data_IF_441225200688
#
_entry.id   IF_441225200688
#
_cell.length_a   1.000
_cell.length_b   1.000
_cell.length_c   1.000
_cell.angle_alpha   90.00
_cell.angle_beta   90.00
_cell.angle_gamma   90.00
#
_symmetry.space_group_name_H-M   'P 1'
#
loop_
_entity.id
_entity.type
_entity.pdbx_description
1 polymer ?
#
# COMPACT_ATOMS: atom_id res chain seq x y z
N UNK A 1 -3.13 25.22 58.29
CA UNK A 1 -4.31 26.49 58.18
C UNK A 1 -5.13 26.13 57.39
N UNK A 2 -6.02 25.10 57.78
CA UNK A 2 -7.59 25.57 56.29
C UNK A 2 -6.76 25.36 55.28
N UNK A 3 -7.94 24.42 54.41
CA UNK A 3 -9.04 23.90 54.31
C UNK A 3 -9.81 24.56 52.62
N UNK A 4 -10.83 24.11 52.33
CA UNK A 4 -11.70 23.37 51.68
C UNK A 4 -11.65 23.57 50.41
N UNK A 5 -11.85 22.13 49.80
CA UNK A 5 -13.38 21.58 49.13
C UNK A 5 -14.13 22.52 48.03
N UNK A 6 -14.27 21.93 47.17
CA UNK A 6 -15.85 21.20 46.38
C UNK A 6 -15.43 20.74 45.19
N UNK A 7 -15.97 19.57 44.91
CA UNK A 7 -17.04 19.27 44.69
C UNK A 7 -17.76 19.46 43.67
N UNK A 8 -18.43 18.85 42.29
CA UNK A 8 -19.18 17.98 41.91
C UNK A 8 -19.39 18.12 40.15
N UNK A 9 -20.09 17.48 40.19
CA UNK A 9 -20.71 16.12 39.11
C UNK A 9 -21.02 16.25 37.67
N UNK A 10 -20.49 15.17 37.40
CA UNK A 10 -21.43 14.33 36.48
C UNK A 10 -22.12 14.88 35.40
N UNK A 11 -21.78 14.10 34.29
CA UNK A 11 -23.01 13.47 33.36
C UNK A 11 -22.07 12.18 32.12
N UNK A 12 -22.95 11.03 32.55
CA UNK A 12 -22.64 10.14 32.24
C UNK A 12 -23.63 10.63 30.53
N UNK A 13 -23.19 9.85 29.41
CA UNK A 13 -23.93 9.57 28.31
C UNK A 13 -23.43 8.42 28.06
N UNK A 14 -24.24 7.36 28.37
CA UNK A 14 -23.94 5.99 27.77
C UNK A 14 -24.86 5.84 26.32
N UNK A 15 -24.69 5.99 25.18
CA UNK A 15 -25.35 5.44 23.96
C UNK A 15 -24.70 4.05 23.82
N UNK A 16 -25.97 3.40 24.00
CA UNK A 16 -26.33 1.61 23.34
C UNK A 16 -26.26 2.27 21.90
N UNK A 17 -25.39 1.38 21.51
CA UNK A 17 -26.29 0.70 20.04
C UNK A 17 -26.61 -0.29 20.22
N UNK A 18 -27.70 -0.40 19.78
CA UNK A 18 -28.78 -1.08 19.34
C UNK A 18 -28.42 -2.00 18.05
N UNK A 19 -27.70 -3.04 18.66
CA UNK A 19 -27.82 -4.41 17.15
C UNK A 19 -29.07 -4.86 17.06
N UNK A 20 -30.08 -4.77 15.99
CA UNK A 20 -31.22 -5.72 15.47
C UNK A 20 -30.98 -6.69 14.54
N UNK A 21 -31.02 -7.90 15.44
CA UNK A 21 -31.33 -9.08 14.69
C UNK A 21 -32.36 -8.97 14.01
N UNK A 22 -32.32 -9.35 12.44
CA UNK A 22 -33.71 -9.41 11.95
C UNK A 22 -33.91 -10.79 11.91
N UNK A 23 -34.93 -11.42 13.00
CA UNK A 23 -35.79 -12.75 12.99
C UNK A 23 -36.01 -13.41 11.41
N UNK A 24 -35.74 -14.16 10.80
CA UNK A 24 -36.65 -15.04 9.59
C UNK A 24 -37.62 -15.16 9.60
N UNK A 25 -38.73 -15.24 10.29
CA UNK A 25 -40.01 -15.35 10.27
C UNK A 25 -40.90 -15.92 8.77
N UNK A 26 -40.76 -16.87 8.35
CA UNK A 26 -41.63 -17.92 7.74
C UNK A 26 -42.70 -17.64 7.70
N UNK A 27 -43.93 -17.44 7.18
CA UNK A 27 -45.37 -17.44 7.43
C UNK A 27 -46.28 -17.50 5.36
N UNK A 28 -47.18 -18.62 5.71
CA UNK A 28 -47.68 -19.03 4.55
C UNK A 28 -48.59 -17.99 3.99
N UNK A 29 -48.87 -18.23 2.66
CA UNK A 29 -50.02 -18.09 2.06
C UNK A 29 -51.53 -17.19 2.16
N UNK A 30 -51.39 -16.55 1.09
CA UNK A 30 -52.56 -16.12 0.54
C UNK A 30 -53.01 -15.54 -0.54
N UNK A 31 -53.61 -16.41 -1.59
CA UNK A 31 -53.66 -15.75 -3.13
C UNK A 31 -54.41 -14.66 -3.41
N UNK A 32 -54.00 -13.52 -4.10
CA UNK A 32 -55.01 -12.82 -4.61
C UNK A 32 -54.67 -12.33 -5.91
N UNK A 33 -55.30 -12.72 -6.71
CA UNK A 33 -54.67 -12.15 -8.28
C UNK A 33 -55.05 -10.80 -8.90
N UNK A 34 -54.28 -9.96 -8.37
CA UNK A 34 -54.52 -8.24 -9.30
C UNK A 34 -53.45 -8.77 -10.75
N UNK A 35 -54.53 -8.82 -11.76
CA UNK A 35 -54.09 -8.67 -13.29
C UNK A 35 -53.89 -7.52 -13.18
N UNK A 36 -52.71 -6.83 -12.86
CA UNK A 36 -52.40 -5.41 -13.47
C UNK A 36 -51.36 -5.48 -14.77
N UNK A 37 -51.79 -5.35 -15.90
CA UNK A 37 -51.14 -5.54 -17.50
C UNK A 37 -49.73 -4.12 -17.03
N UNK A 38 -48.51 -4.20 -16.67
CA UNK A 38 -47.78 -3.54 -16.95
C UNK A 38 -46.92 -4.20 -18.16
N UNK A 39 -47.25 -3.10 -19.08
CA UNK A 39 -46.80 -3.42 -20.33
C UNK A 39 -44.93 -3.58 -20.32
N UNK A 40 -44.39 -4.49 -20.59
CA UNK A 40 -43.03 -4.50 -20.52
C UNK A 40 -42.54 -3.42 -21.59
N UNK A 41 -42.05 -2.83 -21.71
CA UNK A 41 -41.19 -1.63 -22.46
C UNK A 41 -39.51 -2.79 -22.92
N UNK A 42 -39.22 -3.64 -23.38
CA UNK A 42 -38.10 -4.43 -23.01
C UNK A 42 -37.45 -3.10 -23.68
N UNK A 43 -36.69 -2.80 -22.75
CA UNK A 43 -35.34 -1.86 -23.65
C UNK A 43 -34.16 -3.05 -23.59
N UNK A 44 -34.26 -2.93 -24.99
CA UNK A 44 -33.32 -3.62 -25.78
C UNK A 44 -31.88 -3.10 -25.25
N UNK A 45 -30.81 -3.92 -24.75
CA UNK A 45 -29.79 -3.09 -24.51
C UNK A 45 -28.98 -3.14 -25.59
N UNK A 46 -28.50 -1.87 -25.84
CA UNK A 46 -28.18 -1.38 -27.37
C UNK A 46 -26.36 -2.05 -26.81
N UNK A 47 -26.28 -2.66 -27.72
CA UNK A 47 -24.92 -3.50 -28.08
C UNK A 47 -24.14 -2.96 -28.35
N UNK A 48 -23.36 -1.93 -27.64
CA UNK A 48 -22.14 -1.30 -27.68
C UNK A 48 -21.71 -2.07 -29.47
N UNK A 49 -21.57 -1.47 -30.63
CA UNK A 49 -21.34 -2.00 -31.51
C UNK A 49 -19.40 -2.07 -31.45
N UNK A 50 -18.85 -3.01 -31.21
CA UNK A 50 -17.71 -3.27 -31.49
C UNK A 50 -17.37 -2.84 -32.74
N UNK A 51 -16.26 -1.60 -32.81
CA UNK A 51 -15.79 -1.17 -34.17
C UNK A 51 -14.87 -2.40 -34.96
N UNK A 52 -15.69 -3.03 -35.59
CA UNK A 52 -15.40 -4.19 -37.07
C UNK A 52 -14.16 -3.53 -37.55
N UNK A 53 -12.75 -3.59 -37.40
CA UNK A 53 -12.18 -3.97 -38.20
C UNK A 53 -12.51 -4.01 -39.86
N UNK A 54 -12.56 -3.30 -40.62
CA UNK A 54 -12.30 -3.86 -42.30
C UNK A 54 -10.78 -3.73 -42.76
N UNK A 55 -9.85 -4.22 -42.27
CA UNK A 55 -8.56 -4.34 -42.91
C UNK A 55 -7.56 -5.36 -42.02
N UNK A 56 -6.60 -5.11 -41.52
CA UNK A 56 -5.86 -5.71 -40.57
C UNK A 56 -5.90 -5.06 -39.14
N UNK A 57 -6.19 -6.35 -38.50
CA UNK A 57 -6.12 -6.14 -37.35
C UNK A 57 -4.60 -6.06 -36.72
N UNK A 58 -4.18 -4.75 -35.78
CA UNK A 58 -3.35 -4.91 -35.24
C UNK A 58 -3.23 -5.08 -33.57
N UNK A 59 -2.61 -5.96 -32.82
CA UNK A 59 -3.02 -5.83 -31.09
C UNK A 59 -1.19 -5.31 -30.51
N UNK A 60 -1.07 -4.48 -30.31
CA UNK A 60 0.15 -3.37 -29.48
C UNK A 60 0.19 -4.11 -27.99
N UNK A 61 1.27 -4.41 -27.65
CA UNK A 61 1.30 -4.07 -25.95
C UNK A 61 2.81 -3.21 -25.91
N UNK A 62 2.45 -1.75 -24.88
CA UNK A 62 3.16 -0.88 -24.87
C UNK A 62 3.70 -0.87 -23.83
N UNK A 63 4.50 -0.79 -23.06
CA UNK A 63 5.31 -0.65 -21.74
C UNK A 63 6.19 0.16 -21.43
N UNK A 64 5.15 1.52 -20.71
CA UNK A 64 6.85 2.27 -20.02
C UNK A 64 6.77 2.14 -18.69
N UNK A 65 8.05 2.97 -18.38
CA UNK A 65 8.08 3.16 -16.98
C UNK A 65 9.12 4.91 -17.03
N UNK A 66 9.32 4.87 -15.83
CA UNK A 66 9.55 6.24 -15.01
C UNK A 66 9.85 6.68 -13.88
N UNK A 67 11.06 6.73 -13.17
CA UNK A 67 11.09 7.18 -11.68
C UNK A 67 10.76 8.36 -11.60
N UNK A 68 10.50 8.29 -10.27
CA UNK A 68 9.75 9.82 -9.88
C UNK A 68 10.53 10.24 -8.72
N UNK A 69 10.72 11.63 -8.41
CA UNK A 69 11.15 12.05 -6.66
C UNK A 69 10.42 11.54 -5.72
N UNK A 70 10.92 11.27 -4.49
CA UNK A 70 10.82 11.09 -3.38
C UNK A 70 10.45 11.52 -2.59
N UNK A 71 9.20 12.17 -1.70
CA UNK A 71 9.31 12.99 -0.47
C UNK A 71 8.92 12.51 0.58
N UNK A 72 8.61 10.96 0.69
CA UNK A 72 8.47 10.18 1.92
C UNK A 72 8.87 8.65 1.44
N UNK A 73 9.10 8.32 3.10
CA UNK A 73 10.17 6.80 3.27
C UNK A 73 9.10 5.82 4.09
N UNK A 74 9.23 5.09 3.77
CA UNK A 74 8.52 4.21 4.36
C UNK A 74 9.37 3.22 5.30
N UNK A 75 9.34 2.73 6.26
CA UNK A 75 10.33 2.39 7.22
C UNK A 75 10.00 0.91 7.58
N UNK A 76 10.97 -0.33 7.71
CA UNK A 76 10.11 -1.08 9.14
C UNK A 76 11.33 -1.18 9.93
N UNK A 77 10.86 -1.38 11.11
CA UNK A 77 12.19 -1.38 11.96
C UNK A 77 11.54 -3.19 13.19
N UNK A 78 12.52 -3.35 13.09
CA UNK A 78 12.80 -4.97 14.01
C UNK A 78 12.83 -4.49 15.35
N UNK A 79 11.76 -4.80 16.20
CA UNK A 79 12.30 -4.90 18.25
C UNK A 79 12.37 -6.55 18.37
N UNK A 80 13.64 -6.38 19.16
CA UNK A 80 13.56 -7.82 19.78
C UNK A 80 13.86 -7.89 21.23
N UNK A 81 13.57 -8.44 22.05
CA UNK A 81 14.08 -8.62 23.86
C UNK A 81 14.20 -10.09 23.84
N UNK A 82 14.88 -10.28 24.55
CA UNK A 82 15.31 -11.73 25.05
C UNK A 82 15.60 -11.95 26.48
N UNK A 83 14.77 -12.56 27.33
CA UNK A 83 15.02 -13.20 28.79
C UNK A 83 14.72 -14.87 28.95
N UNK A 84 15.02 -14.83 30.29
CA UNK A 84 14.62 -15.87 30.79
C UNK A 84 13.57 -16.68 30.81
N UNK A 85 12.38 -16.16 30.74
CA UNK A 85 11.13 -16.43 30.41
C UNK A 85 10.54 -15.61 29.53
N UNK A 86 9.04 -16.33 29.25
CA UNK A 86 8.41 -15.43 28.18
C UNK A 86 7.49 -14.09 28.53
N UNK A 87 7.37 -14.02 29.68
CA UNK A 87 7.28 -13.38 30.54
C UNK A 87 7.31 -12.13 30.74
N UNK A 88 9.06 -12.39 30.96
CA UNK A 88 10.18 -11.53 31.57
C UNK A 88 10.22 -10.65 29.70
N UNK A 89 10.08 -11.54 28.52
CA UNK A 89 10.97 -10.75 27.26
C UNK A 89 9.49 -10.17 26.59
N UNK A 90 8.54 -10.64 27.05
CA UNK A 90 7.60 -9.92 26.59
C UNK A 90 7.22 -8.21 27.38
N UNK A 91 7.50 -8.64 28.53
CA UNK A 91 7.88 -7.38 29.61
C UNK A 91 8.86 -6.46 29.16
N UNK A 92 9.87 -6.38 28.69
CA UNK A 92 10.94 -6.56 28.40
C UNK A 92 10.71 -5.67 27.04
N UNK A 93 10.13 -6.05 25.91
CA UNK A 93 9.37 -6.00 24.66
C UNK A 93 8.81 -4.75 24.39
N UNK A 94 8.02 -4.57 25.40
CA UNK A 94 6.75 -3.54 25.36
C UNK A 94 7.48 -2.44 25.94
N UNK A 95 8.17 -2.23 27.11
CA UNK A 95 9.15 -1.27 27.53
C UNK A 95 10.06 -0.71 26.30
N UNK A 96 10.83 -1.81 25.48
CA UNK A 96 10.90 -0.75 24.06
C UNK A 96 10.25 -0.67 23.43
N UNK A 97 9.05 -0.89 23.32
CA UNK A 97 7.91 -0.61 22.13
C UNK A 97 7.73 0.81 22.53
N UNK A 98 7.23 0.83 23.80
CA UNK A 98 6.80 2.18 24.23
C UNK A 98 8.02 3.73 23.94
N UNK A 99 9.05 3.72 24.61
CA UNK A 99 10.05 4.20 24.10
C UNK A 99 10.28 4.31 22.69
N UNK A 100 10.30 3.09 21.67
CA UNK A 100 10.42 3.56 20.52
C UNK A 100 9.13 4.44 19.72
N UNK A 101 7.96 4.26 20.51
CA UNK A 101 6.43 4.96 20.01
C UNK A 101 6.77 6.33 20.50
N UNK A 102 7.66 6.77 21.80
CA UNK A 102 7.73 8.19 22.08
C UNK A 102 9.02 8.79 21.35
N UNK A 103 9.98 8.25 20.94
CA UNK A 103 10.82 8.86 20.05
C UNK A 103 10.60 8.69 18.71
N UNK A 104 9.80 7.84 18.11
CA UNK A 104 10.12 7.90 16.77
C UNK A 104 8.24 9.13 16.53
N UNK A 105 7.35 9.13 17.50
CA UNK A 105 6.23 10.32 17.61
C UNK A 105 6.72 11.32 16.49
N UNK A 106 7.86 12.14 17.03
CA UNK A 106 8.40 13.61 16.27
C UNK A 106 8.64 13.36 14.66
N UNK A 107 9.18 12.45 14.23
CA UNK A 107 9.56 12.13 13.00
C UNK A 107 8.69 11.05 11.99
N UNK A 108 7.47 10.80 12.44
CA UNK A 108 6.81 9.80 11.83
C UNK A 108 5.78 10.71 11.36
N UNK A 109 4.99 10.59 10.01
CA UNK A 109 3.41 10.75 9.16
C UNK A 109 2.69 9.79 9.43
N UNK A 110 2.01 10.28 10.48
CA UNK A 110 0.90 9.57 10.68
C UNK A 110 1.24 8.39 11.38
N UNK A 111 0.11 7.14 12.01
CA UNK A 111 0.45 6.51 12.32
C UNK A 111 1.43 5.64 12.55
N UNK A 112 1.94 4.77 13.37
CA UNK A 112 2.50 3.66 13.24
C UNK A 112 1.67 2.14 13.10
N UNK A 113 2.27 1.35 11.90
CA UNK A 113 1.67 -0.22 12.34
C UNK A 113 2.41 -0.44 13.09
N UNK A 114 2.23 -1.40 14.21
CA UNK A 114 2.70 -2.39 15.03
C UNK A 114 2.00 -3.42 15.08
N UNK A 115 1.97 -4.51 14.60
CA UNK A 115 1.41 -6.17 14.51
C UNK A 115 1.91 -6.61 15.58
N UNK A 116 0.94 -7.39 16.47
CA UNK A 116 0.89 -8.33 17.49
C UNK A 116 2.61 -8.86 17.83
N UNK A 117 2.77 -8.94 19.04
CA UNK A 117 4.26 -9.38 19.14
C UNK A 117 4.03 -10.86 19.32
N UNK A 118 5.79 -11.51 18.72
CA UNK A 118 5.14 -13.04 18.92
C UNK A 118 6.57 -13.43 19.63
N UNK A 119 6.51 -14.65 20.07
CA UNK A 119 7.47 -15.19 21.33
C UNK A 119 7.71 -16.40 20.95
N UNK A 120 9.11 -17.20 20.51
CA UNK A 120 9.72 -18.45 20.88
C UNK A 120 10.68 -18.49 21.94
N UNK A 121 10.59 -20.00 22.01
CA UNK A 121 12.11 -20.52 22.95
C UNK A 121 13.13 -20.48 21.58
N UNK A 122 14.55 -20.56 22.53
CA UNK A 122 15.79 -20.76 21.58
C UNK A 122 16.66 -21.12 22.43
N UNK A 123 17.88 -21.87 22.18
CA UNK A 123 18.67 -22.55 23.07
C UNK A 123 18.12 -23.76 23.59
N UNK A 124 19.25 -24.09 24.22
CA UNK A 124 18.95 -25.44 25.23
C UNK A 124 19.29 -26.70 24.20
N UNK A 125 19.90 -26.65 23.38
CA UNK A 125 20.38 -28.07 22.36
C UNK A 125 21.61 -28.63 22.99
N UNK A 126 21.70 -28.00 24.44
CA UNK A 126 22.56 -29.31 24.91
C UNK A 126 22.71 -28.67 27.06
N UNK A 127 23.22 -29.47 27.51
CA UNK A 127 23.01 -29.72 29.12
C UNK A 127 23.05 -28.21 29.62
N UNK A 128 24.55 -27.46 28.87
CA UNK A 128 25.63 -26.16 29.40
C UNK A 128 24.54 -24.98 28.55
N UNK A 129 23.55 -25.15 27.57
CA UNK A 129 22.93 -23.69 26.86
C UNK A 129 21.33 -23.67 28.03
N UNK A 130 21.44 -22.30 28.62
CA UNK A 130 20.30 -22.11 28.96
C UNK A 130 19.24 -21.81 28.18
N UNK A 131 18.04 -22.30 28.03
CA UNK A 131 16.81 -21.52 27.22
C UNK A 131 16.43 -20.79 27.60
N UNK A 132 16.90 -19.43 26.40
CA UNK A 132 16.03 -18.61 26.49
C UNK A 132 14.74 -17.63 25.73
N UNK A 133 14.14 -16.97 26.08
CA UNK A 133 12.98 -16.99 25.37
C UNK A 133 13.19 -15.23 24.72
N UNK A 134 12.80 -15.58 23.25
CA UNK A 134 12.52 -14.34 22.36
C UNK A 134 11.17 -13.69 22.16
N UNK A 135 11.14 -12.24 22.33
CA UNK A 135 9.90 -11.83 21.84
C UNK A 135 10.27 -11.02 21.07
N UNK A 136 9.51 -10.53 19.72
CA UNK A 136 9.88 -9.59 19.01
C UNK A 136 8.40 -9.10 17.60
N UNK A 137 8.76 -7.64 17.84
CA UNK A 137 7.43 -7.21 16.89
C UNK A 137 7.90 -6.06 15.80
N UNK A 138 7.57 -5.74 14.82
CA UNK A 138 7.68 -5.07 13.70
C UNK A 138 7.16 -3.55 13.72
N UNK A 139 8.19 -2.79 13.82
CA UNK A 139 7.28 -1.14 13.77
C UNK A 139 7.51 -0.73 12.23
N UNK A 140 6.24 -0.37 11.75
CA UNK A 140 6.18 0.23 10.43
C UNK A 140 5.84 1.72 10.02
N UNK A 141 6.15 2.36 9.84
CA UNK A 141 5.77 4.18 9.67
C UNK A 141 6.22 4.36 8.14
N UNK A 142 5.84 5.85 7.83
CA UNK A 142 6.16 6.56 7.22
C UNK A 142 7.13 7.77 7.46
N UNK A 143 8.26 8.42 7.26
CA UNK A 143 8.89 9.59 7.72
C UNK A 143 9.50 10.71 6.00
N UNK A 144 9.06 12.03 6.69
CA UNK A 144 9.63 12.55 5.51
C UNK A 144 10.70 12.76 5.26
N UNK A 145 11.22 13.20 4.24
CA UNK A 145 12.83 12.83 3.03
C UNK A 145 13.49 14.26 4.34
N UNK A 146 13.22 15.12 5.41
CA UNK A 146 13.74 15.70 5.99
C UNK A 146 14.30 15.11 7.49
N UNK A 147 13.51 13.84 7.85
CA UNK A 147 13.35 12.93 8.78
C UNK A 147 14.19 11.68 8.13
N UNK A 148 15.05 12.00 7.37
CA UNK A 148 15.25 10.46 6.99
C UNK A 148 16.24 9.88 7.80
N UNK A 149 17.74 10.93 7.85
CA UNK A 149 18.75 10.23 8.73
C UNK A 149 18.66 9.90 9.90
N UNK A 150 17.91 11.31 10.51
CA UNK A 150 17.11 11.32 12.06
C UNK A 150 16.46 10.10 12.24
N UNK A 151 16.13 9.32 11.62
CA UNK A 151 15.42 7.90 11.74
C UNK A 151 16.11 6.99 11.47
N UNK A 152 17.42 6.95 11.33
CA UNK A 152 18.53 5.81 11.30
C UNK A 152 19.07 6.33 11.71
N UNK A 153 19.86 7.27 12.66
CA UNK A 153 20.54 7.31 13.73
C UNK A 153 19.51 7.25 14.58
N UNK A 154 18.22 7.08 14.97
CA UNK A 154 17.44 6.89 16.19
C UNK A 154 17.47 5.67 16.03
N UNK A 155 17.32 4.73 14.92
CA UNK A 155 16.85 2.94 15.02
C UNK A 155 18.50 2.61 14.94
N UNK A 156 19.75 3.40 15.28
CA UNK A 156 20.69 2.81 15.88
C UNK A 156 20.97 2.91 17.33
N UNK A 157 20.49 4.24 18.17
CA UNK A 157 20.73 4.46 19.30
C UNK A 157 19.41 3.51 19.91
N UNK A 158 18.43 3.42 19.81
CA UNK A 158 17.15 2.32 20.23
C UNK A 158 17.97 0.74 20.75
N UNK A 159 17.84 0.57 22.34
CA UNK A 159 18.41 -0.78 22.17
C UNK A 159 17.53 -2.05 21.57
N UNK A 160 17.40 -3.16 21.35
CA UNK A 160 17.23 -3.85 20.81
C UNK A 160 15.89 -3.61 19.12
N UNK A 161 16.65 -2.60 18.75
CA UNK A 161 15.80 -2.16 17.51
C UNK A 161 16.55 -2.39 16.59
N UNK A 162 16.34 -3.17 15.32
CA UNK A 162 16.89 -3.14 14.25
C UNK A 162 16.50 -2.36 12.80
N UNK A 163 17.27 -1.22 12.11
CA UNK A 163 16.38 -1.19 11.01
C UNK A 163 16.49 -2.33 9.87
N UNK A 164 15.49 -2.65 9.48
CA UNK A 164 14.79 -4.36 8.55
C UNK A 164 15.10 -3.25 6.76
N UNK A 165 14.42 -1.92 6.68
CA UNK A 165 14.89 -1.42 5.19
C UNK A 165 13.77 -0.24 5.56
N UNK A 166 14.34 0.65 4.18
CA UNK A 166 13.74 1.80 4.17
C UNK A 166 13.42 1.71 2.60
N UNK A 167 12.13 2.30 1.87
CA UNK A 167 11.66 2.16 0.81
C UNK A 167 11.39 3.49 0.20
N UNK A 168 11.88 4.63 -0.73
CA UNK A 168 10.59 5.54 -1.38
C UNK A 168 9.74 5.29 -1.67
N UNK A 169 8.99 6.26 -1.07
CA UNK A 169 7.51 6.55 -2.38
C UNK A 169 7.32 7.94 -2.72
N UNK A 170 6.87 7.24 -3.74
CA UNK A 170 6.52 9.07 -4.65
C UNK A 170 5.54 9.23 -4.02
N UNK A 171 6.17 10.77 -4.30
CA UNK A 171 4.51 11.66 -3.87
C UNK A 171 3.17 11.67 -4.46
N UNK A 172 1.64 12.31 -3.64
CA UNK A 172 1.08 11.82 -4.16
C UNK A 172 0.77 12.86 -5.87
N UNK A 173 0.88 13.99 -6.10
CA UNK A 173 1.24 14.80 -6.47
C UNK A 173 2.35 14.48 -8.11
N UNK A 174 3.63 14.06 -7.77
CA UNK A 174 4.46 13.93 -8.81
C UNK A 174 3.92 12.56 -9.11
N UNK A 175 3.17 11.16 -8.34
CA UNK A 175 2.31 9.91 -9.29
C UNK A 175 1.57 10.12 -10.22
N UNK A 176 0.65 11.60 -10.10
CA UNK A 176 -0.15 11.43 -11.05
C UNK A 176 0.38 12.27 -12.33
N UNK A 177 0.86 12.96 -12.24
CA UNK A 177 1.73 14.11 -13.36
C UNK A 177 2.53 12.69 -14.14
N UNK A 178 3.31 11.79 -12.96
CA UNK A 178 3.83 10.85 -13.47
C UNK A 178 3.34 9.70 -14.87
N UNK A 179 1.92 9.46 -14.13
CA UNK A 179 0.73 8.37 -14.77
C UNK A 179 0.57 9.21 -16.18
N UNK A 180 0.10 11.00 -16.57
CA UNK A 180 -0.46 11.09 -17.15
C UNK A 180 0.84 11.15 -18.23
N UNK A 181 2.28 11.40 -18.17
CA UNK A 181 3.17 11.62 -18.95
C UNK A 181 3.40 10.26 -19.34
N UNK A 182 3.57 8.78 -18.45
CA UNK A 182 3.69 7.79 -19.06
C UNK A 182 2.57 7.18 -19.74
N UNK A 183 1.43 7.74 -20.03
CA UNK A 183 0.08 7.51 -20.66
C UNK A 183 0.29 8.19 -22.37
N UNK A 184 0.96 9.55 -22.21
CA UNK A 184 1.08 10.08 -23.15
C UNK A 184 2.34 9.63 -24.07
N UNK A 185 3.08 9.05 -23.32
CA UNK A 185 4.51 8.30 -24.10
C UNK A 185 3.89 7.29 -24.81
N UNK A 186 3.07 6.33 -23.72
CA UNK A 186 2.85 5.06 -24.29
C UNK A 186 2.01 4.98 -25.46
N UNK A 187 0.94 6.17 -25.55
CA UNK A 187 -0.17 6.12 -27.06
C UNK A 187 0.83 6.70 -27.98
N UNK A 188 1.95 7.59 -27.66
CA UNK A 188 2.96 8.06 -28.96
C UNK A 188 3.64 7.09 -29.30
N UNK A 189 4.17 5.81 -28.73
CA UNK A 189 4.65 4.56 -28.78
C UNK A 189 4.03 3.93 -29.62
N UNK A 190 3.05 3.20 -29.02
CA UNK A 190 2.02 2.50 -30.10
C UNK A 190 1.62 3.65 -31.12
N UNK A 191 1.31 4.48 -31.40
CA UNK A 191 0.98 4.92 -32.65
C UNK A 191 1.92 5.14 -34.33
N UNK A 192 3.42 5.28 -33.15
CA UNK A 192 4.64 5.08 -34.36
C UNK A 192 4.54 3.77 -34.55
N UNK A 193 4.54 2.75 -34.08
CA UNK A 193 4.33 1.29 -34.07
C UNK A 193 3.45 0.66 -34.96
N UNK A 194 2.51 1.13 -35.00
CA UNK A 194 1.38 0.66 -35.24
C UNK A 194 1.50 1.60 -37.30
N UNK A 195 1.81 3.03 -37.14
CA UNK A 195 2.09 3.34 -38.22
C UNK A 195 3.40 2.82 -39.29
N UNK A 196 4.62 2.93 -38.76
CA UNK A 196 5.87 1.40 -39.00
C UNK A 196 5.14 0.26 -40.15
N UNK A 197 4.04 -0.36 -38.86
CA UNK A 197 3.81 -2.13 -39.42
C UNK A 197 3.05 -1.58 -40.96
N UNK A 198 1.78 -0.59 -41.10
CA UNK A 198 0.86 0.02 -41.94
C UNK A 198 1.85 0.35 -42.82
N UNK A 199 2.92 0.90 -42.92
CA UNK A 199 4.00 1.46 -43.93
C UNK A 199 4.48 0.24 -44.41
N UNK A 200 5.06 -1.21 -43.65
CA UNK A 200 5.67 -2.41 -44.49
C UNK A 200 4.75 -3.04 -44.79
N UNK A 201 3.16 -2.84 -44.78
CA UNK A 201 2.68 -3.51 -45.08
C UNK A 201 1.52 -2.32 -46.27
N UNK A 202 2.10 -1.89 -47.12
CA UNK A 202 1.58 -1.01 -48.05
C UNK A 202 0.92 -0.01 -47.45
N UNK A 203 0.31 -0.37 -46.27
CA UNK A 203 -1.14 0.46 -45.66
C UNK A 203 -1.22 2.13 -45.37
N UNK A 204 -1.99 2.60 -45.76
CA UNK A 204 -1.78 4.06 -45.62
C UNK A 204 -2.62 4.32 -44.11
N UNK A 205 -3.36 4.15 -43.60
CA UNK A 205 -4.56 4.77 -42.48
C UNK A 205 -4.26 3.49 -41.35
N UNK A 206 -3.97 3.91 -40.22
CA UNK A 206 -4.22 3.63 -39.25
C UNK A 206 -5.07 4.63 -37.61
N UNK A 207 -6.48 3.64 -37.70
CA UNK A 207 -7.31 3.64 -36.88
C UNK A 207 -7.02 3.04 -35.42
N UNK A 208 -7.02 3.91 -34.37
CA UNK A 208 -6.84 3.28 -33.24
C UNK A 208 -8.89 2.78 -32.72
N UNK A 209 -9.26 1.41 -32.54
CA UNK A 209 -10.05 0.74 -31.61
C UNK A 209 -10.35 1.02 -30.56
N UNK A 210 -9.18 0.44 -29.97
CA UNK A 210 -9.68 0.19 -28.14
C UNK A 210 -8.13 0.50 -27.48
N UNK A 211 -8.20 1.13 -26.18
CA UNK A 211 -7.08 0.99 -25.33
C UNK A 211 -7.49 0.00 -24.42
N UNK A 212 -6.56 -0.61 -23.86
CA UNK A 212 -6.67 -1.47 -22.39
C UNK A 212 -5.39 -0.91 -21.50
N UNK A 213 -5.58 -0.25 -20.46
CA UNK A 213 -5.13 -0.09 -19.83
C UNK A 213 -5.22 -0.73 -18.10
N UNK A 214 -3.87 -1.35 -18.58
CA UNK A 214 -2.89 -1.79 -16.96
C UNK A 214 -2.33 -0.94 -16.21
N UNK A 215 -2.62 -0.68 -15.09
CA UNK A 215 -1.95 0.14 -14.31
C UNK A 215 -0.92 -1.20 -13.80
N UNK A 216 0.47 -0.77 -14.39
CA UNK A 216 1.55 -1.10 -13.28
C UNK A 216 1.58 -0.62 -11.69
N UNK A 217 1.73 -2.03 -11.05
CA UNK A 217 2.31 -1.50 -9.68
C UNK A 217 2.81 -0.36 -9.21
N UNK A 218 3.53 0.21 -8.56
CA UNK A 218 4.77 1.01 -8.37
C UNK A 218 5.95 -0.42 -7.57
N UNK A 219 7.14 -0.93 -8.31
CA UNK A 219 7.61 -1.58 -7.55
C UNK A 219 8.41 -0.98 -6.79
N UNK A 220 8.59 -0.65 -5.31
CA UNK A 220 9.13 -0.57 -4.19
C UNK A 220 10.93 -1.88 -4.68
N UNK A 221 11.80 -0.21 -4.55
CA UNK A 221 13.42 -1.35 -4.72
C UNK A 221 13.52 -1.30 -3.35
N UNK A 222 13.99 -2.43 -3.16
CA UNK A 222 14.24 -3.02 -1.33
C UNK A 222 15.27 -2.97 -1.53
N UNK A 223 16.30 -2.25 -0.43
CA UNK A 223 17.53 -1.80 0.07
C UNK A 223 18.02 -3.18 0.93
N UNK A 224 18.93 -3.60 -0.02
CA UNK A 224 19.91 -4.50 1.24
C UNK A 224 20.56 -3.98 2.02
N UNK A 225 20.61 -4.65 3.31
CA UNK A 225 21.41 -4.31 4.45
C UNK A 225 22.26 -3.71 3.96
N UNK A 226 22.61 -2.27 4.87
CA UNK A 226 23.82 -1.67 4.80
C UNK A 226 24.29 -1.60 6.16
N UNK A 227 25.52 -2.44 5.82
CA UNK A 227 26.31 -2.57 6.96
C UNK A 227 27.20 -0.94 7.37
N UNK A 228 26.29 -0.65 8.74
CA UNK A 228 26.48 0.58 9.28
C UNK A 228 28.10 0.86 9.96
N UNK A 229 28.65 1.54 8.61
CA UNK A 229 30.27 2.23 8.93
C UNK A 229 30.56 3.73 8.55
N UNK A 230 29.42 4.87 7.72
CA UNK A 230 29.85 5.96 7.10
C UNK A 230 28.38 6.69 7.52
N UNK A 231 29.21 8.62 7.64
CA UNK A 231 28.61 9.22 8.23
C UNK A 231 27.50 9.33 7.02
N UNK A 232 26.26 9.74 7.76
CA UNK A 232 24.98 10.73 7.01
C UNK A 232 24.38 10.22 5.78
N UNK A 233 23.54 8.86 5.57
CA UNK A 233 22.81 8.68 4.62
C UNK A 233 22.06 9.63 4.07
N UNK A 234 22.24 10.17 3.10
CA UNK A 234 21.44 10.96 2.10
C UNK A 234 20.22 10.26 1.73
N UNK A 235 18.81 10.73 1.62
CA UNK A 235 18.20 10.62 1.23
C UNK A 235 17.75 10.54 -0.94
N UNK A 236 18.69 11.26 -0.98
CA UNK A 236 19.14 11.57 -3.00
C UNK A 236 19.39 10.47 -3.16
N UNK A 237 20.81 9.41 -2.24
CA UNK A 237 20.98 7.96 -2.84
C UNK A 237 20.02 6.91 -2.58
N UNK A 238 18.63 7.39 -1.98
CA UNK A 238 17.88 6.34 -2.24
C UNK A 238 17.30 5.65 -3.52
N UNK A 239 17.22 4.64 -3.84
CA UNK A 239 16.23 4.58 -5.10
C UNK A 239 14.87 5.02 -5.06
N UNK A 240 14.97 6.21 -6.18
CA UNK A 240 13.97 6.77 -6.78
C UNK A 240 13.13 5.72 -7.18
N UNK A 241 11.34 5.44 -6.78
CA UNK A 241 10.32 5.25 -6.94
C UNK A 241 10.25 5.02 -8.43
N UNK A 242 10.33 3.41 -8.97
CA UNK A 242 9.34 3.57 -10.67
C UNK A 242 8.25 3.11 -10.94
N UNK A 243 7.67 3.63 -11.30
CA UNK A 243 6.31 3.60 -11.81
C UNK A 243 6.24 3.26 -13.37
N UNK A 244 5.44 2.04 -13.82
CA UNK A 244 5.33 1.33 -15.09
C UNK A 244 3.48 1.36 -15.06
N UNK A 245 3.63 1.80 -16.81
CA UNK A 245 2.04 1.84 -17.17
C UNK A 245 2.35 0.93 -18.58
N UNK A 246 1.32 0.06 -18.74
CA UNK A 246 1.18 -1.24 -19.67
C UNK A 246 0.11 -0.79 -20.56
N UNK A 247 -0.18 -0.68 -21.68
CA UNK A 247 -1.37 -0.42 -22.82
C UNK A 247 -1.39 -1.67 -23.36
N UNK A 248 -2.70 -1.80 -23.83
CA UNK A 248 -3.00 -2.85 -25.26
C UNK A 248 -3.37 -2.23 -26.03
N UNK A 249 -3.01 -2.08 -27.18
CA UNK A 249 -3.69 -0.89 -28.13
C UNK A 249 -3.71 -2.15 -29.36
N UNK A 250 -5.48 -1.72 -29.92
CA UNK A 250 -5.93 -2.63 -30.71
C UNK A 250 -5.93 -1.21 -32.46
N UNK A 251 -5.18 -1.57 -32.91
CA UNK A 251 -5.23 -0.75 -34.14
C UNK A 251 -5.64 -1.12 -35.51
N UNK A 252 -6.51 -0.81 -36.23
CA UNK A 252 -7.10 -1.15 -37.89
C UNK A 252 -6.49 -0.50 -38.46
N UNK A 253 -5.39 -1.52 -39.26
CA UNK A 253 -4.74 -1.00 -40.57
C UNK A 253 -5.23 -1.36 -41.90
N UNK A 254 -5.66 -0.04 -42.69
CA UNK A 254 -6.04 -0.13 -43.73
C UNK A 254 -5.18 0.59 -45.17
#
# INVERSE_FOLDING_TARGET
MTALMTALMTAALTRRIVCSRQRRRSGSAVLIPVVVGVGLGAATPALASAQVCKGTLLELQVQESASTASDRFRFSLGLLAEASSKAAAMALLNQRLDRARQDLKPLVLGALNIPAPRSYSFGGGSASSPKLERASTNVRGEVSRGNYDALIQLAGRLPGVRLQGMTSLASSRGGVALEDQLLKQALKEGRRRANVTASALGLGRVDLLRINQRAGGVRPVAYAEARMSKPAFRPDEAPKPMRSLTLGLDYCLR
#
